data_IF_637763659121
#
_entry.id   IF_637763659121
#
_cell.length_a   1.000
_cell.length_b   1.000
_cell.length_c   1.000
_cell.angle_alpha   90.00
_cell.angle_beta   90.00
_cell.angle_gamma   90.00
#
_symmetry.space_group_name_H-M   'P 1'
#
loop_
_entity.id
_entity.type
_entity.pdbx_description
1 polymer ?
#
# COMPACT_ATOMS: atom_id res chain seq x y z
N UNK A 1 -15.29 20.09 17.32
CA UNK A 1 -14.57 18.73 16.81
C UNK A 1 -13.25 18.77 16.52
N UNK A 2 -12.21 18.19 16.66
CA UNK A 2 -10.95 18.39 15.75
C UNK A 2 -11.13 18.31 14.55
N UNK A 3 -10.54 18.64 13.70
CA UNK A 3 -10.84 18.09 12.33
C UNK A 3 -9.70 16.94 11.94
N UNK A 4 -10.58 15.82 12.14
CA UNK A 4 -9.83 14.68 12.02
C UNK A 4 -8.85 14.35 10.83
N UNK A 5 -7.41 14.35 10.46
CA UNK A 5 -7.11 14.50 9.80
C UNK A 5 -7.42 13.17 9.16
N UNK A 6 -7.58 13.28 7.45
CA UNK A 6 -7.20 12.52 6.89
C UNK A 6 -5.95 12.05 6.28
N UNK A 7 -6.22 10.72 6.78
CA UNK A 7 -4.90 9.93 6.37
C UNK A 7 -4.78 10.04 4.26
N UNK A 8 -3.93 9.25 3.96
CA UNK A 8 -3.39 9.45 2.24
C UNK A 8 -3.17 7.62 2.20
N UNK A 9 -3.73 7.82 0.82
CA UNK A 9 -3.69 6.40 -0.02
C UNK A 9 -2.36 6.67 -0.70
N UNK A 10 -1.66 5.81 -0.92
CA UNK A 10 -0.38 5.83 -1.84
C UNK A 10 -0.74 4.70 -3.04
N UNK A 11 -0.39 4.74 -4.06
CA UNK A 11 -0.95 3.08 -4.97
C UNK A 11 0.82 3.47 -5.68
N UNK A 12 1.52 2.51 -4.89
CA UNK A 12 2.97 2.13 -5.40
C UNK A 12 3.15 0.66 -5.98
N UNK A 13 3.97 1.07 -7.00
CA UNK A 13 4.54 -0.34 -8.06
C UNK A 13 5.71 -0.39 -7.54
N UNK A 14 5.85 -1.80 -7.43
CA UNK A 14 6.92 -2.58 -6.93
C UNK A 14 8.12 -2.94 -7.83
N UNK A 15 7.94 -2.72 -8.87
CA UNK A 15 8.84 -2.89 -9.76
C UNK A 15 8.97 -4.37 -10.09
N UNK A 16 9.73 -5.04 -11.12
CA UNK A 16 9.87 -6.18 -11.47
C UNK A 16 10.44 -7.00 -10.50
N UNK A 17 10.84 -6.86 -9.47
CA UNK A 17 10.90 -7.61 -8.15
C UNK A 17 12.53 -7.26 -7.69
N UNK A 18 13.37 -6.94 -7.87
CA UNK A 18 14.97 -6.59 -7.45
C UNK A 18 14.65 -5.13 -6.62
N UNK A 19 14.73 -5.36 -5.47
CA UNK A 19 14.22 -4.27 -4.28
C UNK A 19 15.24 -2.41 -5.07
N UNK A 20 16.27 -2.83 -5.64
CA UNK A 20 17.16 -1.50 -6.62
C UNK A 20 16.39 -0.69 -7.08
N UNK A 21 15.61 -1.33 -7.77
CA UNK A 21 14.62 -0.92 -9.36
C UNK A 21 13.33 -0.12 -8.72
N UNK A 22 13.49 0.29 -7.06
CA UNK A 22 12.15 0.67 -6.76
C UNK A 22 13.05 2.37 -6.60
N UNK A 23 11.94 3.24 -6.98
CA UNK A 23 12.41 4.79 -6.62
C UNK A 23 12.46 5.09 -5.30
N UNK A 24 13.20 6.36 -5.08
CA UNK A 24 13.61 6.75 -3.67
C UNK A 24 12.21 6.99 -2.89
N UNK A 25 11.11 7.31 -3.94
CA UNK A 25 10.22 7.41 -3.59
C UNK A 25 9.19 6.51 -2.85
N UNK A 26 9.29 5.53 -3.68
CA UNK A 26 8.69 4.56 -2.70
C UNK A 26 8.80 3.65 -1.69
N UNK A 27 10.29 4.20 -1.65
CA UNK A 27 11.37 3.38 -0.66
C UNK A 27 11.01 4.73 0.39
N UNK A 28 10.98 6.12 0.61
CA UNK A 28 10.45 6.95 1.42
C UNK A 28 9.03 6.33 2.14
N UNK A 29 7.58 6.47 1.21
CA UNK A 29 6.72 6.06 1.52
C UNK A 29 5.91 4.99 2.29
N UNK A 30 7.30 3.98 1.79
CA UNK A 30 7.11 2.50 2.26
C UNK A 30 7.48 2.71 3.76
N UNK A 31 8.68 3.32 4.23
CA UNK A 31 9.57 3.29 5.39
C UNK A 31 8.44 4.17 6.24
N UNK A 32 7.96 5.25 5.81
CA UNK A 32 6.61 6.12 6.55
C UNK A 32 5.23 5.21 7.06
N UNK A 33 5.20 4.16 6.24
CA UNK A 33 3.61 3.39 6.22
C UNK A 33 3.04 3.04 7.42
N UNK A 34 1.74 3.36 7.88
CA UNK A 34 0.84 2.90 8.89
C UNK A 34 0.71 1.37 8.28
N UNK A 35 0.13 1.06 6.91
CA UNK A 35 -0.47 0.14 6.40
C UNK A 35 0.13 -0.04 5.28
N UNK A 36 0.70 -1.25 4.80
CA UNK A 36 1.02 -1.84 3.74
C UNK A 36 0.32 -2.98 3.02
N UNK A 37 -0.61 -2.79 1.77
CA UNK A 37 -1.23 -3.70 1.37
C UNK A 37 -0.83 -4.28 0.36
N UNK A 38 -0.76 -5.59 0.22
CA UNK A 38 0.62 -6.58 -0.61
C UNK A 38 0.13 -7.65 -1.07
N UNK A 39 0.50 -8.10 -2.87
CA UNK A 39 0.06 -9.10 -3.28
C UNK A 39 1.61 -9.90 -3.60
N UNK A 40 1.29 -11.06 -4.15
CA UNK A 40 2.36 -12.22 -4.45
C UNK A 40 3.30 -11.76 -5.20
N UNK A 41 3.00 -10.84 -6.15
CA UNK A 41 4.52 -10.38 -6.83
C UNK A 41 5.13 -9.21 -5.61
N UNK A 42 4.96 -9.13 -4.97
CA UNK A 42 5.58 -8.51 -4.26
C UNK A 42 7.18 -9.08 -3.74
N UNK A 43 8.28 -8.56 -4.03
CA UNK A 43 9.49 -8.78 -3.16
C UNK A 43 9.26 -8.41 -1.49
N UNK A 44 9.70 -9.97 -0.81
CA UNK A 44 9.49 -9.70 0.42
C UNK A 44 10.38 -8.69 1.26
N UNK A 45 11.62 -8.87 0.03
CA UNK A 45 12.72 -7.77 0.54
C UNK A 45 12.57 -6.49 1.00
N UNK A 46 11.47 -6.02 -0.10
CA UNK A 46 10.93 -4.64 0.17
C UNK A 46 10.08 -4.31 1.17
N UNK A 47 9.33 -4.97 2.05
CA UNK A 47 8.77 -5.23 3.18
C UNK A 47 9.33 -5.01 4.36
N UNK A 48 10.76 -5.34 3.98
CA UNK A 48 11.20 -5.23 5.11
C UNK A 48 12.06 -3.66 5.50
N UNK A 49 11.68 -2.78 4.84
CA UNK A 49 11.80 -1.28 4.58
C UNK A 49 10.51 -0.63 5.69
N UNK A 50 9.93 -1.16 5.67
CA UNK A 50 8.52 -1.10 6.45
C UNK A 50 9.34 -0.62 8.07
N UNK A 51 8.23 0.09 8.32
CA UNK A 51 8.57 0.55 9.96
C UNK A 51 8.06 -0.69 11.20
N UNK A 52 8.71 -1.19 11.82
CA UNK A 52 8.46 -2.09 12.97
C UNK A 52 6.23 -1.71 13.24
N UNK A 53 6.34 -0.54 13.46
CA UNK A 53 4.77 -0.34 13.48
C UNK A 53 3.50 -0.76 12.17
N UNK A 54 4.48 -0.52 11.08
CA UNK A 54 3.71 -1.09 9.91
C UNK A 54 2.81 -2.25 10.26
N UNK A 55 1.53 -2.12 9.35
CA UNK A 55 1.09 -3.23 9.46
C UNK A 55 0.63 -3.89 8.02
N UNK A 56 1.31 -5.01 7.92
CA UNK A 56 1.53 -5.69 6.58
C UNK A 56 0.21 -6.62 6.57
N UNK A 57 -0.13 -6.25 5.16
CA UNK A 57 -1.93 -7.19 5.13
C UNK A 57 -1.83 -7.70 3.65
N UNK A 58 -1.40 -9.35 3.59
CA UNK A 58 -1.39 -9.86 2.19
C UNK A 58 -2.89 -9.82 1.69
N UNK A 59 -2.96 -9.49 0.29
CA UNK A 59 -4.61 -8.87 -0.25
C UNK A 59 -4.38 -9.98 -1.35
N UNK A 60 -3.30 -10.59 -1.91
CA UNK A 60 -3.31 -11.39 -2.98
C UNK A 60 -4.20 -12.79 -2.56
N UNK A 61 -4.43 -13.46 -3.93
CA UNK A 61 -4.47 -14.83 -4.02
C UNK A 61 -4.19 -15.56 -3.29
N UNK A 62 -4.57 -17.13 -2.32
CA UNK A 62 -4.13 -18.01 -1.93
C UNK A 62 -4.87 -19.55 -2.62
N UNK A 63 -4.44 -20.30 -2.87
CA UNK A 63 -4.87 -21.17 -3.68
C UNK A 63 -5.68 -22.12 -2.51
N UNK A 64 -6.71 -22.05 -2.50
CA UNK A 64 -8.27 -22.63 -1.83
C UNK A 64 -8.72 -21.77 -1.11
N UNK A 65 -8.33 -20.40 -0.50
CA UNK A 65 -9.03 -18.76 -0.22
C UNK A 65 -9.53 -18.03 -1.06
N UNK A 66 -10.76 -17.85 -0.32
CA UNK A 66 -11.58 -16.72 -1.09
C UNK A 66 -10.40 -15.83 -1.24
N UNK A 67 -10.15 -15.14 -2.38
CA UNK A 67 -9.20 -13.58 -2.41
C UNK A 67 -9.84 -12.82 -2.16
N UNK A 68 -9.82 -11.53 -1.83
CA UNK A 68 -10.39 -10.20 -1.77
C UNK A 68 -10.34 -9.78 -2.88
N UNK A 69 -11.80 -9.06 -3.58
CA UNK A 69 -11.99 -8.52 -4.10
C UNK A 69 -11.43 -7.36 -4.22
N UNK A 70 -11.63 -6.63 -5.70
CA UNK A 70 -10.59 -5.33 -6.03
C UNK A 70 -11.63 -4.49 -5.38
N UNK A 71 -12.93 -4.51 -4.97
CA UNK A 71 -13.83 -3.51 -4.44
C UNK A 71 -13.72 -3.17 -2.61
N UNK A 72 -13.20 -5.06 -2.03
CA UNK A 72 -12.83 -5.09 -0.83
C UNK A 72 -11.83 -4.14 -0.34
N UNK A 73 -10.80 -4.70 -1.49
CA UNK A 73 -9.42 -3.69 -1.13
C UNK A 73 -9.40 -2.41 -1.19
N UNK A 74 -9.67 -1.78 -2.20
CA UNK A 74 -10.68 -0.35 -2.05
C UNK A 74 -11.01 0.09 -0.72
N UNK A 75 -12.45 -1.00 -0.24
CA UNK A 75 -12.68 -0.36 1.44
C UNK A 75 -11.75 -0.34 1.86
N UNK A 76 -10.91 -1.37 2.18
CA UNK A 76 -10.29 -1.34 3.36
C UNK A 76 -9.25 -0.52 3.17
N UNK A 77 -8.50 -0.02 1.72
CA UNK A 77 -7.64 1.07 1.47
C UNK A 77 -8.20 2.37 2.26
N UNK A 78 -9.48 2.72 1.76
CA UNK A 78 -10.47 4.14 2.17
C UNK A 78 -10.40 3.93 3.62
N UNK A 79 -11.01 2.94 4.21
CA UNK A 79 -11.32 2.55 6.01
C UNK A 79 -9.41 3.04 6.63
N UNK A 80 -8.67 2.92 6.38
CA UNK A 80 -7.91 3.37 7.06
C UNK A 80 -7.36 4.26 6.97
N UNK A 81 -7.17 5.08 5.52
CA UNK A 81 -6.52 6.39 5.26
C UNK A 81 -8.00 7.31 6.19
N UNK A 82 -9.31 6.74 6.37
CA UNK A 82 -9.94 7.48 7.21
C UNK A 82 -10.19 7.58 8.40
N UNK A 83 -9.17 6.98 8.78
CA UNK A 83 -8.87 6.80 10.36
C UNK A 83 -7.69 7.84 10.54
N UNK A 84 -7.16 8.04 9.61
CA UNK A 84 -5.63 9.53 9.82
C UNK A 84 -4.30 8.60 9.41
N UNK A 85 -4.62 7.36 8.80
CA UNK A 85 -3.08 6.53 8.28
C UNK A 85 -2.60 6.47 7.08
N UNK A 86 -1.51 6.60 6.94
CA UNK A 86 -0.44 7.01 5.60
C UNK A 86 -0.80 5.23 4.96
N UNK A 87 -1.52 4.45 4.26
CA UNK A 87 -1.73 3.50 3.80
C UNK A 87 -1.11 3.68 2.42
N UNK A 88 -0.02 2.10 2.04
CA UNK A 88 0.24 2.19 0.88
C UNK A 88 -0.01 0.81 0.06
N UNK A 89 -0.63 0.77 -0.95
CA UNK A 89 -0.93 -0.37 -1.94
C UNK A 89 0.51 -0.63 -2.27
N UNK A 90 0.85 -1.49 -2.46
CA UNK A 90 1.93 -1.80 -3.13
C UNK A 90 1.67 -3.40 -4.44
N UNK A 91 1.55 -2.93 -5.08
CA UNK A 91 0.98 -4.15 -6.35
C UNK A 91 2.44 -4.05 -7.27
N UNK A 92 2.55 -5.67 -7.26
CA UNK A 92 4.21 -6.72 -7.60
C UNK A 92 3.63 -6.57 -9.17
N UNK A 93 4.72 -6.70 -10.31
CA UNK A 93 4.53 -6.04 -11.75
C UNK A 93 5.62 -5.58 -12.72
N UNK A 94 4.66 -5.24 -14.02
CA UNK A 94 4.70 -4.34 -14.73
C UNK A 94 4.36 -2.48 -14.31
N UNK A 95 4.14 -2.67 -13.46
CA UNK A 95 3.65 -1.07 -12.90
C UNK A 95 5.08 -0.92 -12.47
N UNK A 96 5.58 0.31 -13.94
CA UNK A 96 6.67 1.20 -13.77
C UNK A 96 6.37 1.50 -12.54
N UNK A 97 7.35 1.97 -11.48
CA UNK A 97 7.20 2.38 -10.01
C UNK A 97 6.22 3.93 -10.33
N UNK A 98 5.24 3.95 -10.25
CA UNK A 98 4.31 5.10 -10.06
C UNK A 98 3.72 4.92 -8.81
N UNK A 99 4.18 6.54 -7.95
CA UNK A 99 3.44 6.75 -7.19
C UNK A 99 2.20 7.76 -7.22
N UNK A 100 0.75 7.25 -6.88
CA UNK A 100 -0.33 8.17 -7.15
C UNK A 100 -1.34 8.15 -5.60
N UNK A 101 -1.07 9.65 -5.38
CA UNK A 101 -1.20 9.88 -3.94
C UNK A 101 -2.95 10.38 -4.17
N UNK A 102 -4.14 9.80 -3.70
CA UNK A 102 -5.49 9.61 -3.53
C UNK A 102 -5.52 10.36 -2.52
N UNK A 103 -6.50 11.51 -2.29
CA UNK A 103 -6.89 12.15 -1.12
C UNK A 103 -8.35 12.38 -1.72
N UNK A 104 -9.52 11.57 -0.57
CA UNK A 104 -10.81 11.34 -0.38
C UNK A 104 -11.24 13.06 -0.99
N UNK A 105 -10.99 13.82 -1.89
CA UNK A 105 -12.34 15.13 -1.89
C UNK A 105 -13.63 15.44 -1.04
N UNK A 106 -13.95 16.35 -0.17
CA UNK A 106 -15.07 16.22 0.25
C UNK A 106 -16.09 16.88 -0.67
N UNK A 107 -16.91 16.10 -1.01
CA UNK A 107 -17.91 16.09 -1.63
C UNK A 107 -18.98 16.43 -0.63
#
# INVERSE_FOLDING_TARGET
MKDKKIGTVFLVGAGPGDPLLLTLKAKELIEKADFIFYDYLCNPEILDWASNHCRKVYVGKIAGKAAYSQREIEQLLISKAAEGKNVVRLKGGILFCLVVEEKKRKL
#
